data_IF_297977683778
#
_entry.id   IF_297977683778
#
_cell.length_a   1.000
_cell.length_b   1.000
_cell.length_c   1.000
_cell.angle_alpha   90.00
_cell.angle_beta   90.00
_cell.angle_gamma   90.00
#
_symmetry.space_group_name_H-M   'P 1'
#
loop_
_entity.id
_entity.type
_entity.pdbx_description
1 polymer ?
#
# COMPACT_ATOMS: atom_id res chain seq x y z
N UNK A 1 -19.09 8.99 1.80
CA UNK A 1 -17.69 9.64 1.46
C UNK A 1 -16.92 8.18 2.08
N UNK A 2 -15.91 8.24 1.06
CA UNK A 2 -14.81 6.62 1.55
C UNK A 2 -13.62 7.65 2.01
N UNK A 3 -13.11 6.96 3.15
CA UNK A 3 -11.75 7.59 4.24
C UNK A 3 -10.55 6.63 3.16
N UNK A 4 -9.77 7.10 2.54
CA UNK A 4 -8.23 6.12 2.55
C UNK A 4 -7.64 6.47 3.17
N UNK A 5 -7.02 5.73 4.13
CA UNK A 5 -5.66 5.91 5.17
C UNK A 5 -4.25 5.36 4.59
N UNK A 6 -3.73 5.92 4.07
CA UNK A 6 -2.18 5.34 3.62
C UNK A 6 -0.97 5.82 4.79
N UNK A 7 -0.14 4.82 5.46
CA UNK A 7 0.42 4.39 6.08
C UNK A 7 1.79 4.16 5.83
N UNK A 8 2.72 5.36 5.04
CA UNK A 8 4.23 4.84 4.96
C UNK A 8 5.04 5.24 6.11
N UNK A 9 6.21 4.83 6.15
CA UNK A 9 7.15 5.28 7.02
C UNK A 9 7.25 6.51 7.19
N UNK A 10 7.45 7.66 6.62
CA UNK A 10 7.74 8.81 7.12
C UNK A 10 6.16 9.79 7.40
N UNK A 11 5.14 9.22 7.07
CA UNK A 11 4.13 9.78 6.87
C UNK A 11 2.67 9.04 6.94
N UNK A 12 1.48 9.30 7.79
CA UNK A 12 0.56 8.82 7.64
C UNK A 12 -0.71 9.97 6.91
N UNK A 13 -0.64 9.46 6.08
CA UNK A 13 -2.10 10.48 4.69
C UNK A 13 -3.39 9.50 5.29
N UNK A 14 -4.37 10.86 5.54
CA UNK A 14 -5.89 10.45 5.36
C UNK A 14 -6.67 10.86 4.37
N UNK A 15 -7.04 10.87 3.47
CA UNK A 15 -8.26 11.42 2.54
C UNK A 15 -9.58 10.71 2.37
N UNK A 16 -10.06 12.28 2.11
CA UNK A 16 -11.80 12.13 2.23
C UNK A 16 -12.07 12.19 0.60
N UNK A 17 -13.10 11.16 0.09
CA UNK A 17 -13.88 10.93 -1.25
C UNK A 17 -14.61 11.13 -1.20
N UNK A 18 -15.45 12.34 -1.81
CA UNK A 18 -16.92 12.51 -2.32
C UNK A 18 -17.14 12.02 -3.39
N UNK A 19 -17.97 10.69 -2.98
CA UNK A 19 -18.76 10.18 -3.87
C UNK A 19 -19.86 10.33 -4.94
N UNK A 20 -20.59 11.26 -4.38
CA UNK A 20 -21.65 12.43 -5.65
C UNK A 20 -20.66 13.11 -6.57
N UNK A 21 -19.36 13.94 -5.72
CA UNK A 21 -18.55 14.67 -6.66
C UNK A 21 -17.37 14.02 -7.37
N UNK A 22 -17.32 12.52 -7.03
CA UNK A 22 -16.63 11.77 -7.49
C UNK A 22 -14.96 12.03 -7.56
N UNK A 23 -14.50 12.84 -6.55
CA UNK A 23 -13.68 13.67 -6.31
C UNK A 23 -12.71 13.57 -4.96
N UNK A 24 -11.68 13.55 -4.66
CA UNK A 24 -11.42 13.88 -3.04
C UNK A 24 -11.12 15.64 -2.58
N UNK A 25 -11.69 15.41 -1.54
CA UNK A 25 -12.24 16.72 -0.77
C UNK A 25 -11.38 17.45 -0.07
N UNK A 26 -10.73 16.66 0.97
CA UNK A 26 -9.56 16.61 2.12
C UNK A 26 -8.43 15.84 2.32
N UNK A 27 -7.29 16.36 2.71
CA UNK A 27 -6.05 15.30 2.51
C UNK A 27 -6.06 16.16 3.86
N UNK A 28 -5.49 15.37 5.06
CA UNK A 28 -4.79 15.39 5.80
C UNK A 28 -3.54 14.55 6.39
N UNK A 29 -2.20 15.10 6.85
CA UNK A 29 -0.99 14.34 6.46
C UNK A 29 -0.48 14.70 8.03
N UNK A 30 0.38 13.28 8.85
CA UNK A 30 0.28 13.19 9.92
C UNK A 30 2.12 12.90 9.75
N UNK A 31 3.21 13.65 10.02
CA UNK A 31 4.44 13.11 9.95
C UNK A 31 4.24 12.24 11.45
N UNK A 32 5.39 10.98 10.80
CA UNK A 32 5.50 9.84 11.33
C UNK A 32 6.64 10.08 12.33
N UNK A 33 7.87 11.11 12.15
CA UNK A 33 8.79 11.75 12.37
C UNK A 33 8.50 11.83 13.79
N UNK A 34 9.48 11.31 14.98
CA UNK A 34 9.62 11.45 16.43
C UNK A 34 8.67 10.50 17.37
N UNK A 35 7.93 9.56 16.58
CA UNK A 35 6.84 9.03 17.40
C UNK A 35 5.34 8.92 16.85
N UNK A 36 4.88 7.65 17.07
CA UNK A 36 3.25 7.79 16.43
C UNK A 36 2.18 7.42 17.70
N UNK A 37 2.02 9.34 17.79
CA UNK A 37 1.05 9.24 19.15
C UNK A 37 -0.54 9.25 18.78
N UNK A 38 -1.50 8.25 19.16
CA UNK A 38 -2.96 8.20 19.01
C UNK A 38 -3.38 9.01 19.53
N UNK A 39 -3.32 9.54 20.56
CA UNK A 39 -4.07 10.65 21.32
C UNK A 39 -3.71 12.02 20.98
N UNK A 40 -2.61 12.09 19.97
CA UNK A 40 -2.06 13.29 19.27
C UNK A 40 -3.21 13.39 18.39
N UNK A 41 -2.74 12.21 17.20
CA UNK A 41 -3.69 11.80 16.17
C UNK A 41 -4.90 12.03 15.95
N UNK A 42 -6.07 11.48 17.36
CA UNK A 42 -7.01 11.46 17.41
C UNK A 42 -7.43 13.47 17.79
N UNK A 43 -6.84 13.92 18.63
CA UNK A 43 -6.79 15.84 19.07
C UNK A 43 -6.79 16.57 17.12
N UNK A 44 -5.42 15.52 16.83
CA UNK A 44 -5.61 16.41 15.28
C UNK A 44 -6.56 16.67 14.29
N UNK A 45 -7.09 15.42 14.37
CA UNK A 45 -7.55 14.67 13.34
C UNK A 45 -8.81 15.22 13.73
N UNK A 46 -9.57 15.54 15.05
CA UNK A 46 -10.75 16.00 15.42
C UNK A 46 -10.86 17.92 15.31
N UNK A 47 -9.60 18.75 15.22
CA UNK A 47 -9.63 19.90 14.93
C UNK A 47 -9.60 20.02 13.50
N UNK A 48 -9.42 19.45 12.63
CA UNK A 48 -8.97 19.19 11.22
C UNK A 48 -10.28 19.00 10.45
N UNK A 49 -11.43 18.05 11.00
CA UNK A 49 -12.91 17.96 10.77
C UNK A 49 -13.37 18.62 10.93
N UNK A 50 -13.78 19.57 12.32
CA UNK A 50 -14.34 20.60 12.83
C UNK A 50 -14.14 21.48 12.27
N UNK A 51 -12.99 21.92 11.42
CA UNK A 51 -12.17 22.93 10.62
C UNK A 51 -12.73 22.90 8.93
N UNK A 52 -12.70 22.29 8.67
CA UNK A 52 -13.52 21.40 7.16
C UNK A 52 -15.14 20.85 7.12
N UNK A 53 -15.70 21.11 8.51
CA UNK A 53 -17.23 20.83 8.65
C UNK A 53 -17.24 19.17 8.21
N UNK A 54 -16.38 18.48 8.14
CA UNK A 54 -16.89 16.97 7.96
C UNK A 54 -17.43 16.71 8.84
N UNK A 55 -18.38 15.85 9.08
CA UNK A 55 -19.41 15.20 9.85
C UNK A 55 -19.00 13.78 9.92
N UNK A 56 -18.16 13.01 11.18
CA UNK A 56 -18.19 11.50 11.30
C UNK A 56 -19.13 10.75 10.57
N UNK A 57 -20.30 10.64 10.47
CA UNK A 57 -21.29 9.82 10.02
C UNK A 57 -21.66 9.66 8.18
N UNK A 58 -20.82 11.15 8.38
CA UNK A 58 -20.84 11.33 6.43
C UNK A 58 -19.82 9.57 6.18
N UNK A 59 -18.85 9.04 6.55
CA UNK A 59 -18.14 7.87 6.36
C UNK A 59 -19.15 7.06 5.79
N UNK A 60 -18.99 6.48 4.57
CA UNK A 60 -19.37 5.40 4.35
C UNK A 60 -18.62 3.57 4.65
N UNK A 61 -17.42 4.03 4.36
CA UNK A 61 -16.31 3.40 4.22
C UNK A 61 -14.94 3.74 4.18
N UNK A 62 -14.25 2.74 4.83
CA UNK A 62 -12.66 3.17 5.33
C UNK A 62 -11.34 2.45 5.03
N UNK A 63 -10.70 2.37 3.75
CA UNK A 63 -9.68 1.61 3.27
C UNK A 63 -8.32 2.09 3.82
N UNK A 64 -7.79 1.06 4.20
CA UNK A 64 -6.64 1.11 5.01
C UNK A 64 -5.29 0.18 4.45
N UNK A 65 -3.72 1.27 4.05
CA UNK A 65 -2.92 0.66 3.52
C UNK A 65 -1.73 1.09 4.27
N UNK A 66 -0.92 -0.09 4.73
CA UNK A 66 0.66 0.72 5.77
C UNK A 66 1.52 -0.60 5.29
N UNK A 67 2.67 0.07 4.85
CA UNK A 67 3.89 -0.48 4.77
C UNK A 67 4.59 -0.48 6.68
N UNK A 68 3.87 -0.38 7.39
CA UNK A 68 4.85 -0.31 8.60
C UNK A 68 3.64 -0.76 9.69
N UNK A 69 4.19 -2.29 10.35
CA UNK A 69 3.57 -3.16 10.70
C UNK A 69 3.01 -3.10 12.14
N UNK A 70 3.54 -1.99 13.30
CA UNK A 70 3.65 -1.58 14.12
C UNK A 70 2.52 -0.67 14.14
N UNK A 71 2.16 -0.20 12.87
CA UNK A 71 0.80 0.94 13.26
C UNK A 71 -0.56 0.82 12.42
N UNK A 72 -0.38 -0.40 12.26
CA UNK A 72 -1.71 -1.38 11.63
C UNK A 72 -2.66 -1.37 12.96
N UNK A 73 -2.76 -1.91 14.14
CA UNK A 73 -3.34 -2.26 15.52
C UNK A 73 -3.68 -0.70 15.54
N UNK A 74 -2.74 -0.54 15.77
CA UNK A 74 -3.43 1.09 16.63
C UNK A 74 -4.29 2.39 15.52
N UNK A 75 -3.70 2.06 14.34
CA UNK A 75 -4.69 2.65 13.24
C UNK A 75 -6.44 2.29 12.89
N UNK A 76 -6.10 0.53 13.30
CA UNK A 76 -7.77 0.08 13.57
C UNK A 76 -8.48 0.38 14.98
N UNK A 77 -7.72 0.52 15.57
CA UNK A 77 -8.41 1.30 16.96
C UNK A 77 -8.87 2.25 16.98
N UNK A 78 -7.94 3.25 15.92
CA UNK A 78 -8.08 4.52 16.02
C UNK A 78 -9.72 4.70 15.15
N UNK A 79 -9.61 4.32 14.17
CA UNK A 79 -10.91 4.46 13.17
C UNK A 79 -11.96 3.40 13.57
N UNK A 80 -11.96 3.08 14.51
CA UNK A 80 -12.88 2.22 15.54
C UNK A 80 -13.62 2.88 16.51
N UNK A 81 -12.98 3.54 17.32
CA UNK A 81 -13.43 4.74 18.34
C UNK A 81 -13.86 6.02 17.91
N UNK A 82 -12.94 6.29 16.49
CA UNK A 82 -13.15 7.73 16.24
C UNK A 82 -14.27 7.89 15.50
N UNK A 83 -14.02 6.98 14.44
CA UNK A 83 -15.30 7.31 13.59
C UNK A 83 -16.07 6.16 13.40
N UNK A 84 -16.15 5.43 14.10
CA UNK A 84 -17.54 4.68 14.61
C UNK A 84 -17.58 2.89 13.73
N UNK A 85 -16.43 3.00 12.47
CA UNK A 85 -16.53 2.14 11.78
C UNK A 85 -15.28 1.26 11.82
N UNK A 86 -15.05 0.03 11.78
CA UNK A 86 -14.22 -0.46 11.30
C UNK A 86 -13.65 -0.46 9.51
N UNK A 87 -11.93 -0.06 9.37
CA UNK A 87 -11.60 -0.12 8.12
C UNK A 87 -10.96 -1.37 7.60
N UNK A 88 -11.14 -1.47 6.38
CA UNK A 88 -10.85 -2.52 5.49
C UNK A 88 -9.17 -2.31 5.13
N UNK A 89 -8.66 -3.22 6.06
CA UNK A 89 -7.07 -3.17 5.84
C UNK A 89 -6.60 -3.96 4.34
N UNK A 90 -5.63 -3.39 3.75
CA UNK A 90 -5.43 -3.92 2.57
C UNK A 90 -4.01 -5.05 2.77
N UNK A 91 -4.35 -6.23 2.04
CA UNK A 91 -3.23 -7.44 2.11
C UNK A 91 -3.12 -7.83 0.90
N UNK A 92 -2.24 -9.07 1.14
CA UNK A 92 -1.92 -9.72 -0.17
C UNK A 92 -3.26 -10.41 -0.16
N UNK A 93 -4.09 -10.90 0.30
CA UNK A 93 -5.40 -11.64 -0.07
C UNK A 93 -6.21 -10.55 -0.60
N UNK A 94 -6.19 -9.38 -0.78
CA UNK A 94 -7.05 -8.06 -1.28
C UNK A 94 -7.26 -8.36 -2.57
N UNK A 95 -5.97 -8.96 -2.78
CA UNK A 95 -5.74 -8.64 -4.72
C UNK A 95 -6.28 -10.14 -5.56
N UNK A 96 -6.54 -10.74 -4.88
CA UNK A 96 -6.91 -12.28 -5.61
C UNK A 96 -7.90 -12.48 -6.97
N UNK A 97 -9.22 -11.09 -7.09
CA UNK A 97 -9.94 -10.81 -7.63
C UNK A 97 -9.54 -9.83 -8.48
N UNK A 98 -8.18 -9.02 -8.67
CA UNK A 98 -8.12 -7.77 -9.89
C UNK A 98 -7.45 -8.12 -10.50
N UNK A 99 -7.45 -7.16 -11.40
CA UNK A 99 -6.33 -6.87 -13.04
C UNK A 99 -5.54 -7.24 -12.90
N UNK A 100 -4.78 -6.70 -11.53
CA UNK A 100 -3.45 -6.41 -11.50
C UNK A 100 -3.02 -7.68 -10.57
N UNK A 101 -1.54 -8.33 -11.37
CA UNK A 101 -1.26 -9.74 -10.45
C UNK A 101 -0.42 -9.49 -9.80
N UNK A 102 0.38 -10.50 -9.36
CA UNK A 102 1.71 -10.47 -8.74
C UNK A 102 2.21 -11.73 -8.18
N UNK A 103 3.11 -12.24 -8.47
CA UNK A 103 3.92 -13.92 -8.49
C UNK A 103 4.07 -13.71 -6.78
N UNK A 104 3.74 -12.73 -5.95
CA UNK A 104 4.69 -12.73 -4.81
C UNK A 104 3.50 -11.31 -3.94
N UNK A 105 1.79 -11.77 -3.89
CA UNK A 105 1.24 -10.77 -3.22
C UNK A 105 2.15 -10.79 -1.76
N UNK A 106 1.97 -11.24 -0.60
CA UNK A 106 2.70 -11.07 0.33
C UNK A 106 4.10 -10.34 0.24
N UNK A 107 5.16 -10.35 -0.53
CA UNK A 107 6.14 -9.47 -0.14
C UNK A 107 6.04 -8.15 -0.92
N UNK A 108 5.07 -8.00 -1.78
CA UNK A 108 5.03 -6.62 -2.28
C UNK A 108 4.72 -5.22 -1.81
N UNK A 109 5.01 -4.34 -1.55
CA UNK A 109 4.52 -3.48 -0.53
C UNK A 109 3.32 -3.25 -1.57
N UNK A 110 2.30 -2.50 -0.20
CA UNK A 110 0.91 -2.96 -0.33
C UNK A 110 0.39 -1.64 -1.04
N UNK A 111 1.09 -0.53 -0.71
CA UNK A 111 1.20 1.01 -1.51
C UNK A 111 1.62 0.69 -2.74
N UNK A 112 2.32 -0.03 -3.13
CA UNK A 112 3.04 -0.35 -4.63
C UNK A 112 1.86 -0.91 -5.41
N UNK A 113 0.87 -1.98 -4.79
CA UNK A 113 -0.10 -2.68 -5.08
C UNK A 113 -0.95 -1.78 -5.70
N UNK A 114 -1.41 -0.65 -4.96
CA UNK A 114 -2.71 0.09 -4.86
C UNK A 114 -1.99 0.91 -6.15
N UNK A 115 -0.76 1.71 -5.86
CA UNK A 115 -0.84 2.73 -6.99
C UNK A 115 -0.43 1.94 -8.55
N UNK A 116 -0.35 0.72 -8.72
CA UNK A 116 -0.46 -0.37 -10.15
C UNK A 116 -1.59 -0.71 -10.44
N UNK A 117 -2.71 -0.88 -9.22
CA UNK A 117 -4.36 -0.91 -9.49
C UNK A 117 -4.50 0.10 -9.95
N UNK A 118 -4.53 1.24 -9.45
CA UNK A 118 -4.75 2.76 -9.76
C UNK A 118 -4.74 3.23 -10.86
N UNK A 119 -3.20 3.20 -11.32
CA UNK A 119 -2.70 3.28 -12.36
C UNK A 119 -3.35 2.05 -13.65
N UNK A 120 -3.36 1.41 -13.70
CA UNK A 120 -3.97 -0.17 -14.65
C UNK A 120 -5.41 0.39 -14.80
N UNK A 121 -6.51 0.49 -13.59
CA UNK A 121 -7.56 0.72 -14.00
C UNK A 121 -7.73 2.09 -14.46
N UNK A 122 -6.82 3.11 -14.85
CA UNK A 122 -6.83 4.65 -15.14
C UNK A 122 -6.56 4.32 -16.79
N UNK A 123 -6.10 3.50 -17.69
CA UNK A 123 -5.31 3.22 -18.57
C UNK A 123 -5.55 2.14 -19.51
N UNK A 124 -6.27 1.19 -18.35
CA UNK A 124 -6.69 -0.48 -19.15
C UNK A 124 -5.27 -0.74 -19.70
N UNK A 125 -4.42 -0.76 -19.84
CA UNK A 125 -3.32 -1.38 -20.58
C UNK A 125 -1.80 -1.33 -19.56
N UNK A 126 -1.00 -1.46 -20.70
CA UNK A 126 0.57 -1.48 -19.75
C UNK A 126 0.91 0.25 -19.52
N UNK A 127 1.89 -0.29 -17.94
CA UNK A 127 1.94 1.22 -17.09
C UNK A 127 3.27 0.96 -16.39
N UNK A 128 4.12 2.17 -16.34
CA UNK A 128 4.95 2.25 -15.61
C UNK A 128 4.85 3.92 -14.42
N UNK A 129 4.81 3.20 -13.28
CA UNK A 129 4.37 4.11 -11.88
C UNK A 129 5.79 4.52 -11.38
N UNK A 130 6.36 5.93 -11.54
CA UNK A 130 7.27 6.48 -11.08
C UNK A 130 6.37 7.31 -9.66
N UNK A 131 6.91 6.61 -8.45
CA UNK A 131 6.05 7.02 -6.97
C UNK A 131 7.45 8.24 -6.17
N UNK A 132 7.55 9.41 -6.02
CA UNK A 132 7.97 10.35 -5.54
C UNK A 132 8.08 10.03 -3.91
N UNK A 133 8.62 8.75 -3.40
CA UNK A 133 8.29 8.58 -1.87
C UNK A 133 9.40 8.52 -1.07
N UNK A 134 9.71 8.42 -0.01
CA UNK A 134 10.65 7.90 1.05
C UNK A 134 12.04 7.20 -0.06
N UNK A 135 11.52 6.19 -0.82
CA UNK A 135 12.26 5.45 -1.89
C UNK A 135 11.30 6.45 -3.25
N UNK A 136 12.54 6.37 -4.33
CA UNK A 136 12.09 6.62 -5.44
C UNK A 136 11.51 5.12 -6.38
N UNK A 137 10.38 4.98 -6.47
CA UNK A 137 10.43 3.49 -7.14
C UNK A 137 9.68 3.30 -8.68
N UNK A 138 10.18 2.48 -9.46
CA UNK A 138 9.31 2.61 -10.38
C UNK A 138 8.86 1.24 -10.76
N UNK A 139 7.44 1.09 -10.97
CA UNK A 139 6.61 0.10 -11.16
C UNK A 139 5.75 -0.55 -12.16
N UNK A 140 6.10 -1.31 -12.82
CA UNK A 140 6.37 -1.48 -14.13
C UNK A 140 4.84 -2.83 -14.42
N UNK A 141 3.69 -2.33 -14.93
CA UNK A 141 2.82 -3.29 -14.78
C UNK A 141 2.32 -4.01 -16.38
N UNK A 142 2.50 -4.73 -16.93
CA UNK A 142 2.26 -5.67 -18.12
C UNK A 142 0.95 -5.31 -19.14
N UNK A 143 0.53 -5.88 -20.04
CA UNK A 143 -0.62 -5.54 -20.84
C UNK A 143 -1.58 -5.89 -19.88
N UNK A 144 -1.35 -7.30 -19.21
CA UNK A 144 -2.05 -8.19 -19.21
C UNK A 144 -2.74 -8.04 -17.25
N UNK A 145 -1.83 -6.84 -17.22
CA UNK A 145 -2.11 -6.29 -15.07
C UNK A 145 -1.33 -7.30 -14.77
N UNK A 146 -0.30 -7.75 -15.09
CA UNK A 146 0.81 -8.50 -14.56
C UNK A 146 2.03 -7.46 -13.35
N UNK A 147 2.41 -7.45 -12.96
CA UNK A 147 3.08 -6.82 -12.10
C UNK A 147 4.92 -7.54 -12.44
N UNK A 148 5.63 -6.67 -13.76
CA UNK A 148 6.49 -7.34 -14.23
C UNK A 148 7.53 -7.30 -13.22
N UNK A 149 7.43 -5.84 -12.52
CA UNK A 149 9.05 -5.49 -11.48
C UNK A 149 8.62 -4.52 -10.84
N UNK A 150 9.67 -4.15 -9.46
CA UNK A 150 9.40 -3.25 -9.20
C UNK A 150 11.29 -2.75 -8.82
N UNK A 151 11.55 -1.17 -9.68
CA UNK A 151 12.78 -0.66 -9.66
C UNK A 151 12.74 -0.03 -8.23
N UNK A 152 13.90 -0.06 -6.96
CA UNK A 152 13.80 0.68 -6.37
C UNK A 152 15.20 1.39 -5.80
N UNK A 153 14.96 3.02 -5.53
CA UNK A 153 16.15 3.77 -5.24
C UNK A 153 15.60 4.69 -4.07
N UNK A 154 17.08 5.52 -3.37
CA UNK A 154 16.84 6.28 -2.36
C UNK A 154 15.65 7.46 -3.03
N UNK A 155 14.81 8.16 -2.05
CA UNK A 155 13.87 9.35 -2.65
C UNK A 155 14.87 10.72 -2.72
N UNK A 156 14.25 11.55 -3.10
CA UNK A 156 15.26 12.66 -3.01
C UNK A 156 15.65 12.83 -1.87
N UNK A 157 14.27 13.23 -0.51
CA UNK A 157 14.69 13.45 0.79
C UNK A 157 15.71 12.48 0.97
N UNK A 158 15.53 11.57 1.12
CA UNK A 158 16.54 10.07 1.74
C UNK A 158 17.94 10.51 1.28
N UNK A 159 17.92 11.03 -0.27
CA UNK A 159 19.63 11.31 -0.91
C UNK A 159 20.37 12.34 -0.25
N UNK A 160 19.44 13.34 -0.02
CA UNK A 160 20.02 14.79 1.17
C UNK A 160 19.85 14.59 2.22
N UNK A 161 19.51 13.10 2.57
CA UNK A 161 19.99 13.81 4.38
C UNK A 161 20.65 12.32 4.25
N UNK A 162 21.04 11.72 3.18
CA UNK A 162 21.98 10.89 3.54
C UNK A 162 23.43 11.45 3.40
N UNK A 163 23.58 12.75 2.45
CA UNK A 163 24.83 13.54 2.55
C UNK A 163 25.00 14.08 3.95
N UNK A 164 24.01 14.85 4.31
CA UNK A 164 23.87 15.86 5.42
C UNK A 164 24.73 14.25 6.71
N UNK A 165 23.80 13.25 7.08
CA UNK A 165 23.97 12.35 8.10
C UNK A 165 25.41 11.99 7.95
N UNK A 166 25.79 11.23 6.68
CA UNK A 166 27.04 10.67 6.33
C UNK A 166 27.92 10.86 6.45
N UNK A 167 28.38 12.29 6.31
CA UNK A 167 29.54 13.51 5.98
C UNK A 167 29.53 13.93 7.15
N UNK A 168 30.82 14.78 7.68
CA UNK A 168 31.42 15.56 8.67
C UNK A 168 31.05 17.07 8.34
N UNK A 169 30.18 17.77 6.92
CA UNK A 169 30.31 19.10 6.73
C UNK A 169 29.24 19.15 5.84
N UNK A 170 29.03 18.42 5.20
CA UNK A 170 27.50 18.90 4.06
C UNK A 170 26.31 19.18 5.29
N UNK A 171 25.90 20.73 5.24
CA UNK A 171 24.66 20.92 5.91
C UNK A 171 23.86 20.61 5.12
N UNK A 172 23.07 19.93 6.22
CA UNK A 172 21.12 19.89 5.65
C UNK A 172 20.85 20.66 4.32
N UNK A 173 20.27 20.67 3.54
CA UNK A 173 19.58 21.17 2.26
C UNK A 173 17.93 21.59 1.75
N UNK A 174 17.86 22.68 2.08
CA UNK A 174 16.47 22.31 0.91
C UNK A 174 16.12 21.57 -0.50
N UNK A 175 14.97 20.77 -0.30
CA UNK A 175 14.96 20.42 -2.36
C UNK A 175 14.07 21.50 -3.06
N UNK A 176 15.20 22.24 -3.28
CA UNK A 176 15.01 23.39 -4.59
C UNK A 176 15.59 23.64 -5.75
N UNK A 177 15.45 23.43 -6.94
CA UNK A 177 15.67 23.06 -8.00
C UNK A 177 16.45 24.82 -8.08
N UNK A 178 18.27 24.51 -8.69
CA UNK A 178 18.47 25.79 -8.63
C UNK A 178 18.69 25.94 -10.33
N UNK A 179 19.00 27.27 -10.63
CA UNK A 179 19.05 27.42 -12.18
C UNK A 179 20.55 27.52 -12.78
N UNK A 180 21.08 26.51 -12.20
CA UNK A 180 22.22 26.22 -13.07
C UNK A 180 22.51 24.75 -12.22
N UNK A 181 23.38 23.89 -13.51
CA UNK A 181 23.17 22.12 -12.78
C UNK A 181 25.33 22.14 -12.48
N UNK A 182 25.72 23.56 -13.01
CA UNK A 182 26.88 23.78 -11.84
C UNK A 182 27.23 24.38 -10.39
N UNK A 183 27.60 23.60 -9.94
CA UNK A 183 27.45 24.17 -8.22
C UNK A 183 28.66 25.56 -8.35
N UNK A 184 28.43 26.29 -7.22
CA UNK A 184 29.11 27.53 -6.99
C UNK A 184 29.09 27.09 -5.49
N UNK A 185 28.64 26.61 -4.62
CA UNK A 185 28.73 26.65 -3.42
C UNK A 185 28.48 25.12 -2.52
N UNK A 186 28.33 24.80 -1.45
CA UNK A 186 28.13 23.79 -1.25
C UNK A 186 26.71 23.56 -1.13
N UNK A 187 25.72 24.38 -0.81
CA UNK A 187 24.49 24.41 -1.00
C UNK A 187 23.90 23.95 -2.34
N UNK A 188 24.40 25.06 -3.42
CA UNK A 188 23.90 24.99 -4.61
C UNK A 188 24.63 23.64 -5.25
N UNK A 189 25.65 22.90 -4.68
CA UNK A 189 26.30 21.79 -5.50
C UNK A 189 25.56 20.26 -4.68
N UNK A 190 24.80 20.37 -3.66
CA UNK A 190 24.43 19.57 -3.18
C UNK A 190 22.88 19.21 -3.78
N UNK A 191 22.16 20.58 -4.16
CA UNK A 191 20.99 20.77 -4.52
C UNK A 191 21.26 20.10 -6.27
N UNK A 192 22.29 21.28 -6.84
CA UNK A 192 22.32 21.07 -8.14
C UNK A 192 22.24 19.34 -8.28
N UNK A 193 23.40 18.99 -8.09
CA UNK A 193 23.95 17.05 -8.05
C UNK A 193 23.02 16.38 -7.94
N UNK A 194 22.15 16.55 -6.79
CA UNK A 194 20.75 16.05 -6.60
C UNK A 194 19.53 15.88 -7.29
N UNK A 195 19.33 16.91 -7.31
CA UNK A 195 17.80 17.54 -8.63
C UNK A 195 18.03 17.40 -9.89
N UNK A 196 19.03 17.77 -10.77
CA UNK A 196 19.75 17.56 -11.95
C UNK A 196 19.84 15.91 -12.50
N UNK A 197 20.52 15.22 -11.25
CA UNK A 197 20.86 14.02 -11.46
C UNK A 197 19.88 13.08 -11.41
N UNK A 198 18.65 13.15 -10.34
CA UNK A 198 17.94 12.70 -10.49
C UNK A 198 16.65 12.64 -12.21
N UNK A 199 16.94 14.11 -12.21
CA UNK A 199 16.08 14.25 -13.54
C UNK A 199 16.54 13.15 -14.36
N UNK A 200 17.91 12.82 -14.56
CA UNK A 200 18.56 12.41 -15.62
C UNK A 200 18.18 11.02 -15.35
N UNK A 201 18.52 10.50 -14.30
CA UNK A 201 17.99 9.46 -13.30
C UNK A 201 16.73 9.20 -13.93
N UNK A 202 15.58 9.69 -13.61
CA UNK A 202 14.44 8.73 -13.99
C UNK A 202 14.21 9.27 -15.75
N UNK A 203 14.85 9.90 -16.42
CA UNK A 203 14.39 9.90 -18.14
C UNK A 203 15.12 8.65 -18.23
N UNK A 204 16.47 8.54 -17.98
CA UNK A 204 17.44 7.36 -18.27
C UNK A 204 16.79 6.34 -17.93
N UNK A 205 16.33 5.58 -16.78
CA UNK A 205 15.53 4.38 -16.40
C UNK A 205 14.31 4.45 -16.91
N UNK A 206 13.51 5.70 -17.44
CA UNK A 206 12.32 5.37 -17.97
C UNK A 206 12.59 5.04 -19.61
N UNK A 207 13.68 5.46 -19.53
CA UNK A 207 14.32 4.69 -21.44
C UNK A 207 14.50 3.47 -21.05
N UNK A 208 15.56 3.12 -20.67
CA UNK A 208 16.12 1.51 -20.33
C UNK A 208 14.70 0.90 -20.27
N UNK A 209 13.92 1.25 -19.33
CA UNK A 209 12.67 0.11 -19.12
C UNK A 209 12.01 -0.13 -20.59
N UNK A 210 11.64 1.12 -20.93
CA UNK A 210 11.00 1.16 -22.09
C UNK A 210 11.56 0.77 -23.38
N UNK A 211 12.58 0.77 -23.93
CA UNK A 211 13.55 -0.55 -24.50
C UNK A 211 13.87 -1.72 -24.36
N UNK A 212 13.17 -2.08 -22.52
CA UNK A 212 13.47 -3.44 -22.27
C UNK A 212 11.86 -4.34 -23.15
N UNK A 213 10.96 -3.75 -22.65
CA UNK A 213 9.24 -3.96 -22.24
C UNK A 213 9.30 -4.14 -24.68
N UNK A 214 10.33 -3.50 -25.34
CA UNK A 214 9.37 -3.29 -26.35
C UNK A 214 8.53 -2.72 -27.14
N UNK A 215 7.00 -2.45 -26.05
CA UNK A 215 5.95 -1.64 -26.14
C UNK A 215 6.04 -0.65 -25.45
N UNK A 216 4.96 0.43 -26.31
CA UNK A 216 4.52 1.55 -25.21
C UNK A 216 3.90 1.32 -24.02
N UNK A 217 4.09 2.35 -22.96
CA UNK A 217 3.59 2.19 -22.05
C UNK A 217 3.37 3.59 -21.74
N UNK A 218 2.13 4.00 -20.55
CA UNK A 218 1.87 4.93 -20.14
C UNK A 218 2.64 5.11 -18.84
N UNK A 219 3.08 6.26 -18.66
CA UNK A 219 3.90 6.70 -17.65
C UNK A 219 3.31 7.52 -16.81
N UNK A 220 3.04 7.15 -15.50
CA UNK A 220 2.65 7.95 -14.33
C UNK A 220 3.33 8.50 -13.36
N UNK A 221 3.69 9.86 -12.63
CA UNK A 221 4.27 9.77 -11.61
C UNK A 221 2.92 10.35 -10.13
N UNK A 222 3.76 9.86 -9.31
CA UNK A 222 2.89 10.28 -7.76
C UNK A 222 3.88 10.95 -7.21
N UNK A 223 3.27 10.84 -5.45
CA UNK A 223 3.98 11.04 -4.72
C UNK A 223 4.28 12.40 -4.73
N UNK A 224 4.66 12.76 -3.30
CA UNK A 224 4.83 14.69 -2.82
C UNK A 224 6.04 15.05 -3.61
N UNK A 225 6.57 14.95 -4.02
CA UNK A 225 7.82 15.54 -4.46
C UNK A 225 8.01 15.39 -5.98
N UNK A 226 6.77 14.36 -6.78
CA UNK A 226 6.97 14.62 -8.13
C UNK A 226 6.55 16.14 -9.04
N UNK A 227 6.11 17.00 -7.86
CA UNK A 227 5.71 18.64 -8.92
C UNK A 227 7.24 19.35 -8.48
N UNK A 228 8.10 19.08 -7.59
CA UNK A 228 9.55 19.89 -7.87
C UNK A 228 10.74 19.66 -8.82
N UNK A 229 9.98 18.02 -9.95
CA UNK A 229 11.05 18.03 -10.54
C UNK A 229 10.67 19.19 -11.84
N UNK A 230 10.24 20.18 -12.07
CA UNK A 230 9.75 20.61 -13.32
C UNK A 230 10.35 20.59 -14.28
N UNK A 231 11.67 19.74 -14.71
CA UNK A 231 12.14 19.48 -15.90
C UNK A 231 11.69 17.85 -16.42
N UNK A 232 11.06 17.16 -15.66
CA UNK A 232 10.31 15.93 -16.05
C UNK A 232 8.75 16.27 -16.43
N UNK A 233 8.19 17.55 -16.62
CA UNK A 233 6.78 17.74 -17.20
C UNK A 233 6.24 17.19 -17.84
N UNK A 234 7.20 16.67 -18.50
CA UNK A 234 6.98 16.15 -20.38
C UNK A 234 7.33 14.62 -20.14
N UNK A 235 7.86 13.99 -18.90
CA UNK A 235 8.00 12.43 -19.18
C UNK A 235 6.89 11.69 -18.65
N UNK A 236 5.42 12.57 -18.24
CA UNK A 236 4.95 11.71 -17.64
C UNK A 236 3.76 12.00 -17.95
N UNK A 237 2.69 11.16 -19.01
CA UNK A 237 1.56 10.88 -19.04
C UNK A 237 0.39 11.51 -18.01
N UNK A 238 0.29 11.09 -16.89
CA UNK A 238 -0.01 11.79 -15.99
C UNK A 238 0.57 11.97 -14.72
N UNK A 239 0.47 12.59 -13.96
CA UNK A 239 0.98 13.35 -12.35
C UNK A 239 -0.43 13.22 -11.56
N UNK A 240 -0.36 12.17 -10.61
CA UNK A 240 -2.02 12.07 -10.02
C UNK A 240 -0.73 11.47 -8.40
N UNK A 241 -1.29 12.67 -7.79
CA UNK A 241 -0.60 12.45 -5.81
C UNK A 241 -1.95 11.82 -5.16
N UNK A 242 -2.97 11.39 -5.47
CA UNK A 242 -3.49 10.34 -4.86
C UNK A 242 -3.94 9.10 -5.56
N UNK A 243 -2.74 8.73 -6.41
CA UNK A 243 -2.82 7.29 -7.34
C UNK A 243 -2.78 6.31 -5.83
N UNK A 244 -1.76 6.31 -4.94
CA UNK A 244 -2.00 5.38 -3.89
C UNK A 244 -3.39 5.23 -3.04
N UNK A 245 -4.09 6.50 -2.75
CA UNK A 245 -5.39 6.67 -1.95
C UNK A 245 -6.65 6.15 -3.20
N UNK A 246 -6.27 6.29 -4.57
CA UNK A 246 -7.56 5.79 -5.25
C UNK A 246 -7.22 4.49 -5.27
N UNK A 247 -5.81 3.68 -5.49
CA UNK A 247 -5.63 2.22 -5.48
C UNK A 247 -6.27 1.46 -4.22
N UNK A 248 -6.02 2.50 -2.78
CA UNK A 248 -7.35 1.98 -1.58
C UNK A 248 -8.71 1.91 -1.82
N UNK A 249 -8.86 2.88 -2.48
CA UNK A 249 -10.24 2.86 -2.38
C UNK A 249 -11.00 1.75 -3.59
N UNK A 250 -10.14 2.30 -4.90
CA UNK A 250 -10.59 0.66 -5.83
C UNK A 250 -10.49 -0.64 -5.38
N UNK A 251 -9.56 -1.03 -4.25
CA UNK A 251 -9.37 -2.16 -3.58
C UNK A 251 -10.47 -2.69 -2.65
N UNK A 252 -10.50 -1.52 -1.68
CA UNK A 252 -11.59 -1.45 -0.63
C UNK A 252 -13.30 -1.84 -1.34
N UNK A 253 -13.43 -1.52 -2.27
CA UNK A 253 -14.50 -1.44 -3.05
C UNK A 253 -15.07 -2.71 -3.60
N UNK A 254 -13.85 -2.73 -4.55
CA UNK A 254 -13.73 -4.88 -5.17
C UNK A 254 -14.07 -5.91 -3.80
N UNK A 255 -13.89 -5.42 -2.66
CA UNK A 255 -14.37 -6.72 -1.92
C UNK A 255 -15.86 -7.05 -1.53
N UNK A 256 -16.02 -8.16 -1.41
CA UNK A 256 -17.40 -8.31 -1.12
C UNK A 256 -17.94 -7.49 -0.03
N UNK A 257 -18.67 -7.07 0.00
CA UNK A 257 -19.57 -6.68 1.36
C UNK A 257 -19.42 -7.96 2.26
N UNK A 258 -18.88 -7.81 3.54
CA UNK A 258 -19.55 -9.04 4.52
C UNK A 258 -20.51 -8.95 4.83
N UNK A 259 -21.59 -9.49 4.37
CA UNK A 259 -22.82 -9.21 4.93
C UNK A 259 -23.21 -9.21 6.34
N UNK A 260 -24.05 -7.86 6.14
CA UNK A 260 -24.43 -7.29 7.84
C UNK A 260 -24.71 -8.65 8.15
N UNK A 261 -24.35 -9.42 9.56
CA UNK A 261 -25.20 -10.33 10.34
C UNK A 261 -26.47 -10.18 10.43
N UNK A 262 -27.54 -10.69 10.37
CA UNK A 262 -29.10 -10.46 10.40
C UNK A 262 -29.21 -10.20 11.94
N UNK A 263 -29.06 -8.63 12.33
CA UNK A 263 -29.59 -7.91 13.57
C UNK A 263 -31.61 -8.99 13.68
N UNK A 264 -30.84 -10.08 14.21
CA UNK A 264 -32.25 -10.87 14.52
C UNK A 264 -32.79 -9.97 15.58
N UNK A 265 -34.03 -8.84 15.18
CA UNK A 265 -34.58 -8.81 16.41
C UNK A 265 -35.11 -9.23 17.85
N UNK A 266 -34.17 -9.52 19.04
CA UNK A 266 -34.02 -10.17 20.50
C UNK A 266 -36.25 -10.21 20.47
N UNK A 267 -37.24 -10.94 19.96
CA UNK A 267 -38.22 -10.85 20.86
C UNK A 267 -38.02 -11.49 22.19
N UNK A 268 -39.20 -10.38 22.59
CA UNK A 268 -39.35 -10.94 23.89
C UNK A 268 -40.34 -11.71 24.44
N UNK A 269 -40.25 -12.81 25.49
CA UNK A 269 -40.79 -13.59 25.96
C UNK A 269 -41.75 -14.46 25.35
N UNK A 270 -41.13 -16.04 25.99
CA UNK A 270 -42.02 -17.55 26.31
C UNK A 270 -41.62 -17.53 27.14
N UNK A 271 -42.90 -18.11 28.03
CA UNK A 271 -42.59 -18.54 29.72
C UNK A 271 -42.51 -19.65 29.83
N UNK A 272 -41.82 -20.44 30.74
CA UNK A 272 -41.10 -21.85 30.79
C UNK A 272 -42.45 -22.79 31.66
N UNK A 273 -42.42 -23.81 31.12
CA UNK A 273 -43.47 -24.60 31.41
C UNK A 273 -42.56 -25.83 31.97
N UNK A 274 -43.46 -26.43 33.08
CA UNK A 274 -42.59 -27.38 34.48
C UNK A 274 -42.53 -28.72 33.54
N UNK A 275 -41.11 -29.36 34.02
CA UNK A 275 -40.71 -30.25 33.88
C UNK A 275 -42.04 -32.09 34.29
N UNK A 276 -41.53 -32.94 33.80
CA UNK A 276 -42.03 -34.52 33.77
C UNK A 276 -40.54 -35.32 34.04
N UNK A 277 -40.59 -36.10 35.47
CA UNK A 277 -39.33 -37.11 35.58
C UNK A 277 -39.82 -38.16 34.47
N UNK A 278 -38.91 -39.15 34.39
CA UNK A 278 -39.02 -40.76 34.30
C UNK A 278 -39.51 -41.23 32.76
N UNK A 279 -38.25 -41.59 32.28
CA UNK A 279 -38.03 -43.17 31.56
C UNK A 279 -37.02 -43.80 31.42
N UNK A 280 -36.67 -44.26 32.18
CA UNK A 280 -35.19 -45.42 31.94
C UNK A 280 -35.54 -46.75 31.17
N UNK A 281 -34.62 -47.15 30.71
CA UNK A 281 -34.12 -48.47 30.24
C UNK A 281 -33.78 -48.04 28.74
N UNK A 282 -33.20 -48.92 27.83
CA UNK A 282 -31.36 -50.09 28.52
C UNK A 282 -30.56 -50.26 27.86
N UNK A 283 -29.68 -50.78 28.41
CA UNK A 283 -28.88 -51.59 27.77
C UNK A 283 -27.50 -51.25 26.40
N UNK A 284 -26.46 -51.15 26.73
CA UNK A 284 -25.02 -51.05 26.56
C UNK A 284 -25.39 -52.38 25.28
N UNK A 285 -23.59 -52.75 24.89
CA UNK A 285 -22.46 -51.66 24.98
C UNK A 285 -21.62 -52.41 23.55
N UNK A 286 -20.85 -51.33 23.04
CA UNK A 286 -19.51 -52.65 22.56
C UNK A 286 -18.51 -51.51 22.08
N UNK A 287 -17.35 -51.83 22.35
CA UNK A 287 -15.84 -51.60 22.53
C UNK A 287 -15.11 -51.42 21.10
N UNK A 288 -15.05 -50.42 20.42
CA UNK A 288 -13.63 -49.81 20.44
C UNK A 288 -12.25 -50.43 19.39
N UNK A 289 -11.33 -49.26 18.97
CA UNK A 289 -9.90 -49.43 18.86
C UNK A 289 -9.48 -48.53 17.46
N UNK A 290 -8.61 -47.95 17.79
CA UNK A 290 -7.65 -47.42 17.19
C UNK A 290 -7.00 -48.13 16.32
N UNK A 291 -6.12 -47.37 14.86
CA UNK A 291 -5.23 -48.57 14.41
C UNK A 291 -4.89 -48.10 12.91
N UNK A 292 -3.91 -47.30 12.94
CA UNK A 292 -3.19 -47.12 11.50
C UNK A 292 -2.21 -47.95 11.38
N UNK A 293 -2.07 -48.69 10.11
CA UNK A 293 -0.40 -49.45 9.80
C UNK A 293 -0.26 -48.99 7.92
N UNK A 294 0.76 -48.46 7.82
CA UNK A 294 1.47 -48.31 6.99
C UNK A 294 2.06 -49.73 6.08
N UNK A 295 2.25 -50.41 4.48
CA UNK A 295 3.14 -50.85 4.30
C UNK A 295 2.78 -50.67 2.29
N UNK A 296 3.76 -50.90 1.31
CA UNK A 296 4.97 -50.51 1.42
C UNK A 296 4.98 -50.62 -0.38
N UNK A 297 6.05 -50.34 -1.08
CA UNK A 297 7.52 -50.58 -1.03
C UNK A 297 7.73 -49.92 -1.99
N UNK A 298 8.81 -49.62 -2.14
CA UNK A 298 10.06 -49.01 -3.39
C UNK A 298 10.54 -50.01 -4.34
N UNK A 299 11.40 -50.51 -4.98
CA UNK A 299 12.34 -49.18 -5.60
C UNK A 299 12.79 -49.07 -7.31
N UNK A 300 13.30 -47.93 -7.39
CA UNK A 300 13.98 -47.13 -8.78
C UNK A 300 14.97 -46.35 -9.17
N UNK A 301 15.83 -46.53 -8.66
CA UNK A 301 17.28 -46.27 -9.28
C UNK A 301 17.43 -45.00 -10.20
N UNK A 302 18.63 -44.10 -9.34
CA UNK A 302 19.47 -43.24 -9.78
C UNK A 302 20.34 -43.28 -10.97
N UNK A 303 20.49 -42.75 -11.77
CA UNK A 303 21.98 -42.41 -11.60
C UNK A 303 22.26 -40.80 -11.86
N UNK A 304 23.86 -40.80 -11.41
CA UNK A 304 24.35 -39.29 -11.21
C UNK A 304 25.72 -39.11 -12.12
N UNK A 305 25.80 -37.75 -12.03
CA UNK A 305 27.31 -36.96 -12.43
C UNK A 305 27.27 -36.14 -13.83
N UNK A 306 27.32 -35.26 -13.83
CA UNK A 306 29.02 -34.35 -13.43
C UNK A 306 28.92 -33.00 -13.31
N UNK A 307 29.32 -32.52 -11.98
CA UNK A 307 30.49 -31.04 -11.89
C UNK A 307 31.68 -30.89 -12.67
N UNK A 308 31.59 -29.54 -13.30
CA UNK A 308 32.85 -29.26 -13.67
C UNK A 308 33.04 -27.31 -13.83
N UNK A 309 33.22 -26.24 -13.00
CA UNK A 309 34.55 -26.25 -12.61
C UNK A 309 34.62 -24.85 -13.98
N UNK A 310 34.88 -23.59 -13.46
CA UNK A 310 35.86 -22.43 -13.83
C UNK A 310 36.75 -22.58 -15.15
N UNK A 311 36.82 -20.97 -15.24
CA UNK A 311 38.08 -20.31 -16.46
C UNK A 311 37.22 -19.54 -17.63
N UNK A 312 36.93 -18.27 -17.87
CA UNK A 312 37.87 -17.27 -17.08
C UNK A 312 37.53 -16.26 -16.98
#
# INVERSE_FOLDING_TARGET
>A
MFLSIDAGNSNVVFAFYDEQQQRWTHEYRISSQGGFSLAKLEKEMHLYMLEHRIGRDTLTAIGFSSVVPERIEPLEDFCRRFFGRSPYLIQGSSYAGLPVKTTKPDEIGTDLMCNAVAAYARFLGPCIIVDFGTALTFTVVGPEGQIMGVNILPGLKTAIRALFTDTAKLPEVALELPTSAIGKDTVHSIQAGVLYGYTSLVKGMLQTIQEELGYRCSIVATGGLSSILHPLAGSFDLTDRYLTLEGIRLITLAQPKKNKAPTFPRTQSAVPAPGNPNRRFGSGPFAAKRGQSFRAQTPGKSPTWPSRSHIN
#
